data_IF_859087003591
#
_entry.id   IF_859087003591
#
_cell.length_a   1.000
_cell.length_b   1.000
_cell.length_c   1.000
_cell.angle_alpha   90.00
_cell.angle_beta   90.00
_cell.angle_gamma   90.00
#
_symmetry.space_group_name_H-M   'P 1'
#
loop_
_entity.id
_entity.type
_entity.pdbx_description
1 polymer ?
#
# COMPACT_ATOMS: atom_id res chain seq x y z
N UNK A 1 -21.28 28.67 21.90
CA UNK A 1 -20.31 27.80 21.94
C UNK A 1 -20.18 26.56 21.19
N UNK A 2 -21.33 25.66 21.40
CA UNK A 2 -21.63 24.40 21.17
C UNK A 2 -21.87 24.38 19.51
N UNK A 3 -21.99 25.21 19.05
CA UNK A 3 -22.70 25.58 17.46
C UNK A 3 -21.07 25.04 16.22
N UNK A 4 -20.41 26.78 17.18
CA UNK A 4 -18.93 26.47 16.28
C UNK A 4 -17.94 25.07 16.58
N UNK A 5 -17.80 24.73 17.79
CA UNK A 5 -17.25 23.08 18.03
C UNK A 5 -17.74 22.25 17.19
N UNK A 6 -19.20 21.78 16.91
CA UNK A 6 -19.53 21.31 15.78
C UNK A 6 -19.13 21.31 14.35
N UNK A 7 -19.18 22.63 14.27
CA UNK A 7 -18.59 23.01 12.83
C UNK A 7 -17.00 23.01 12.49
N UNK A 8 -16.33 23.05 13.37
CA UNK A 8 -15.05 22.71 13.67
C UNK A 8 -14.58 21.26 13.07
N UNK A 9 -15.24 20.76 13.84
CA UNK A 9 -15.66 18.65 14.28
C UNK A 9 -15.71 18.51 13.10
N UNK A 10 -16.80 18.81 12.23
CA UNK A 10 -17.18 18.68 11.00
C UNK A 10 -16.32 18.98 9.50
N UNK A 11 -16.12 20.19 9.55
CA UNK A 11 -14.87 20.52 8.85
C UNK A 11 -13.53 19.59 8.93
N UNK A 12 -13.32 19.69 9.79
CA UNK A 12 -11.68 18.85 10.28
C UNK A 12 -12.10 17.47 9.72
N UNK A 13 -13.41 16.83 9.73
CA UNK A 13 -13.89 14.99 9.39
C UNK A 13 -13.58 15.20 7.87
N UNK A 14 -14.45 16.12 6.89
CA UNK A 14 -14.21 16.55 5.64
C UNK A 14 -12.92 16.69 5.20
N UNK A 15 -11.99 17.67 5.87
CA UNK A 15 -10.59 17.42 5.43
C UNK A 15 -9.71 16.16 5.19
N UNK A 16 -10.29 15.63 6.43
CA UNK A 16 -9.41 14.30 6.70
C UNK A 16 -9.68 13.01 5.05
N UNK A 17 -10.74 13.01 5.46
CA UNK A 17 -11.81 12.49 3.72
C UNK A 17 -11.24 13.16 2.49
N UNK A 18 -11.46 13.93 2.62
CA UNK A 18 -10.42 15.08 1.22
C UNK A 18 -8.90 14.57 1.13
N UNK A 19 -8.49 14.71 2.42
CA UNK A 19 -6.82 14.62 2.12
C UNK A 19 -6.25 12.57 2.71
N UNK A 20 -6.75 11.47 2.16
CA UNK A 20 -6.42 10.04 2.75
C UNK A 20 -4.76 10.14 2.73
N UNK A 21 -3.95 11.08 2.12
CA UNK A 21 -2.59 10.76 2.51
C UNK A 21 -2.40 10.92 3.74
N UNK A 22 -2.80 11.93 4.82
CA UNK A 22 -2.22 12.34 5.83
C UNK A 22 -2.37 12.01 7.34
N UNK A 23 -2.34 11.34 8.31
CA UNK A 23 -2.34 10.98 9.69
C UNK A 23 -3.56 11.03 9.87
N UNK A 24 -5.26 9.41 9.99
CA UNK A 24 -6.36 9.99 10.77
C UNK A 24 -6.41 9.55 12.44
N UNK A 25 -5.65 8.69 12.93
CA UNK A 25 -6.18 8.26 14.62
C UNK A 25 -5.24 9.61 15.12
N UNK A 26 -5.49 11.04 14.92
CA UNK A 26 -5.34 12.05 16.20
C UNK A 26 -5.94 12.06 17.49
N UNK A 27 -7.88 11.24 17.01
CA UNK A 27 -8.75 11.23 17.89
C UNK A 27 -9.12 10.11 18.05
N UNK A 28 -8.32 9.16 17.73
CA UNK A 28 -8.37 7.70 18.24
C UNK A 28 -7.61 7.48 19.43
N UNK A 29 -8.26 6.22 20.47
CA UNK A 29 -7.29 5.87 21.36
C UNK A 29 -7.36 4.42 21.71
N UNK A 30 -7.90 3.44 21.00
CA UNK A 30 -7.39 2.18 21.51
C UNK A 30 -8.47 1.93 19.65
N UNK A 31 -7.95 0.50 19.60
CA UNK A 31 -8.65 -0.14 18.76
C UNK A 31 -8.47 0.44 17.10
N UNK A 32 -6.76 1.28 16.87
CA UNK A 32 -6.78 1.95 16.08
C UNK A 32 -5.40 1.58 15.17
N UNK A 33 -5.28 1.48 13.91
CA UNK A 33 -3.71 1.16 13.46
C UNK A 33 -3.97 2.12 12.20
N UNK A 34 -2.60 2.29 12.44
CA UNK A 34 -2.52 3.32 10.35
C UNK A 34 -0.83 2.97 10.63
N UNK A 35 -0.66 2.67 9.28
CA UNK A 35 0.90 2.03 8.78
C UNK A 35 0.49 2.88 7.25
N UNK A 36 2.09 3.16 6.88
CA UNK A 36 2.25 3.46 5.36
C UNK A 36 3.63 2.51 4.90
N UNK A 37 3.17 1.60 3.28
CA UNK A 37 3.96 0.95 2.93
C UNK A 37 4.99 1.69 1.90
N UNK A 38 6.49 1.78 2.34
CA UNK A 38 7.55 2.35 1.14
C UNK A 38 8.24 1.18 0.78
N UNK A 39 7.74 0.88 -0.73
CA UNK A 39 8.44 0.38 -1.19
C UNK A 39 9.54 0.85 -2.20
N UNK A 40 10.90 0.48 -2.48
CA UNK A 40 11.52 1.13 -3.04
C UNK A 40 12.73 -0.27 -3.60
N UNK A 41 12.70 -0.23 -5.06
CA UNK A 41 13.53 -1.09 -6.02
C UNK A 41 14.67 -0.53 -6.81
N UNK A 42 15.92 -0.79 -6.54
CA UNK A 42 17.01 -0.53 -7.60
C UNK A 42 16.82 -1.27 -9.18
N UNK A 43 16.03 -0.72 -9.98
CA UNK A 43 15.80 -1.79 -10.85
C UNK A 43 17.08 -2.87 -11.54
N UNK A 44 17.97 -1.66 -11.35
CA UNK A 44 19.75 -2.06 -11.95
C UNK A 44 20.14 -3.30 -11.02
N UNK A 45 20.14 -3.50 -9.84
CA UNK A 45 20.96 -4.61 -8.96
C UNK A 45 19.57 -5.58 -8.50
N UNK A 46 17.99 -5.25 -8.74
CA UNK A 46 17.13 -5.93 -8.35
C UNK A 46 16.91 -5.81 -6.85
N UNK A 47 17.42 -4.88 -6.14
CA UNK A 47 17.21 -4.50 -4.22
C UNK A 47 16.48 -4.29 -4.33
N UNK A 48 15.99 -4.85 -3.74
CA UNK A 48 13.77 -4.53 -2.89
C UNK A 48 13.78 -4.56 -1.89
N UNK A 49 13.49 -3.63 -1.28
CA UNK A 49 13.43 -2.74 0.14
C UNK A 49 11.82 -2.54 0.36
N UNK A 50 10.93 -2.89 1.65
CA UNK A 50 10.04 -1.87 2.27
C UNK A 50 10.05 -1.53 3.43
N UNK A 51 9.86 -0.65 3.68
CA UNK A 51 10.09 0.33 5.12
C UNK A 51 8.48 0.56 5.26
N UNK A 52 8.04 -0.28 6.48
CA UNK A 52 6.64 0.08 7.42
C UNK A 52 5.63 0.66 8.47
N UNK A 53 6.37 1.68 8.63
CA UNK A 53 6.26 2.73 9.89
C UNK A 53 5.12 2.97 9.78
N UNK A 54 4.86 2.81 11.13
CA UNK A 54 3.05 3.00 11.50
C UNK A 54 2.80 3.17 13.26
N UNK A 55 1.60 3.26 13.83
CA UNK A 55 1.00 3.16 14.79
C UNK A 55 -0.08 2.35 14.96
N UNK A 56 0.12 1.31 16.23
CA UNK A 56 -1.07 0.58 16.36
C UNK A 56 -1.73 1.47 17.97
N UNK A 57 -2.91 1.35 18.40
CA UNK A 57 -3.63 1.49 19.75
C UNK A 57 -4.43 1.00 19.93
N UNK A 58 -4.10 -0.06 21.30
CA UNK A 58 -4.17 -1.40 21.17
C UNK A 58 -5.14 -1.44 22.35
N UNK A 59 -5.67 -2.32 23.42
CA UNK A 59 -6.49 -2.18 24.90
C UNK A 59 -5.15 -2.50 25.63
N UNK A 60 -4.95 -2.61 26.79
CA UNK A 60 -4.10 -2.89 27.78
C UNK A 60 -3.06 -2.00 27.66
N UNK A 61 -2.94 -1.09 27.59
CA UNK A 61 -1.33 -0.75 27.09
C UNK A 61 -0.38 -1.61 26.11
N UNK A 62 -1.36 -2.05 25.25
CA UNK A 62 -0.46 -2.69 23.64
C UNK A 62 -0.32 -1.76 22.66
N UNK A 63 -0.37 -0.33 23.24
CA UNK A 63 0.19 0.44 22.33
C UNK A 63 1.41 0.85 22.00
N UNK A 64 1.31 0.79 20.71
CA UNK A 64 3.14 1.15 20.05
C UNK A 64 3.29 1.50 18.75
N UNK A 65 4.35 2.34 18.46
CA UNK A 65 4.75 2.82 17.08
C UNK A 65 5.51 1.56 16.88
N UNK A 66 5.63 1.27 15.21
CA UNK A 66 6.78 0.42 14.47
C UNK A 66 7.49 1.07 13.29
N UNK A 67 8.30 0.23 13.03
CA UNK A 67 8.89 0.33 11.77
C UNK A 67 8.99 -1.22 11.19
N UNK A 68 7.86 -1.68 10.32
CA UNK A 68 8.49 -3.24 9.76
C UNK A 68 9.48 -2.85 8.71
N UNK A 69 10.45 -4.20 8.36
CA UNK A 69 11.42 -3.60 7.44
C UNK A 69 11.70 -4.94 6.74
N UNK A 70 11.59 -5.07 5.46
CA UNK A 70 11.75 -6.02 4.58
C UNK A 70 13.07 -6.09 3.94
N UNK A 71 13.70 -7.06 3.73
CA UNK A 71 14.65 -6.55 3.16
C UNK A 71 14.25 -8.06 1.92
N UNK A 72 13.46 -7.63 0.42
CA UNK A 72 13.10 -8.81 -0.62
C UNK A 72 14.31 -10.03 -0.80
N UNK A 73 15.45 -9.62 -1.38
CA UNK A 73 16.56 -10.31 -1.70
C UNK A 73 16.86 -11.02 -0.84
N UNK A 74 17.21 -10.45 0.21
CA UNK A 74 17.62 -11.59 1.62
C UNK A 74 16.41 -12.30 2.16
N UNK A 75 14.72 -12.37 1.87
CA UNK A 75 13.57 -12.93 2.36
C UNK A 75 13.61 -12.65 3.85
N UNK A 76 14.29 -11.43 4.14
CA UNK A 76 14.55 -11.40 5.42
C UNK A 76 13.48 -9.80 6.27
N UNK A 77 12.67 -10.26 7.21
CA UNK A 77 11.99 -9.36 8.05
C UNK A 77 11.65 -9.15 9.14
N UNK A 78 11.57 -8.15 9.42
CA UNK A 78 11.99 -7.85 11.05
C UNK A 78 10.36 -6.34 11.44
N UNK A 79 10.06 -6.85 12.35
CA UNK A 79 9.39 -6.38 12.93
C UNK A 79 9.50 -5.10 14.61
N UNK A 80 9.76 -3.64 13.86
CA UNK A 80 10.92 -3.04 15.17
C UNK A 80 9.52 -2.03 16.19
N UNK A 81 9.86 -2.34 17.16
CA UNK A 81 8.44 -2.13 18.12
C UNK A 81 9.57 -0.79 18.85
N UNK A 82 8.78 0.95 18.86
CA UNK A 82 9.01 1.83 19.27
C UNK A 82 7.87 2.05 20.42
N UNK A 83 8.05 2.73 21.56
CA UNK A 83 7.18 3.38 22.37
C UNK A 83 5.94 4.59 21.74
N UNK A 84 4.73 4.45 21.78
CA UNK A 84 3.81 5.23 21.42
C UNK A 84 4.32 6.70 21.25
N UNK A 85 4.77 7.25 22.39
CA UNK A 85 5.15 8.49 22.10
C UNK A 85 6.08 9.09 21.13
N UNK A 86 6.83 8.16 20.59
CA UNK A 86 7.71 7.92 19.54
C UNK A 86 7.73 8.31 17.96
N UNK A 87 6.24 7.86 18.22
CA UNK A 87 5.58 8.46 16.65
C UNK A 87 4.57 9.93 17.22
N UNK A 88 5.14 10.67 15.98
CA UNK A 88 4.78 12.49 15.62
C UNK A 88 4.26 12.20 14.40
N UNK A 89 3.02 12.99 14.15
CA UNK A 89 2.81 13.13 12.75
C UNK A 89 2.04 14.11 12.55
N UNK A 90 2.47 15.42 11.35
CA UNK A 90 1.12 16.41 11.27
C UNK A 90 0.14 15.99 10.87
N UNK A 91 -0.47 17.07 11.70
CA UNK A 91 -1.90 17.58 11.08
C UNK A 91 -2.86 17.61 10.17
N UNK A 92 -1.51 18.62 9.40
CA UNK A 92 -1.76 18.98 7.73
C UNK A 92 -1.13 18.59 6.58
N UNK A 93 -0.28 17.60 6.86
CA UNK A 93 0.38 17.17 6.01
C UNK A 93 0.82 16.07 5.98
N UNK A 94 1.48 14.97 4.76
CA UNK A 94 2.10 13.89 5.10
C UNK A 94 3.45 13.93 5.60
N UNK A 95 3.65 13.86 6.66
CA UNK A 95 4.93 14.12 7.28
C UNK A 95 4.90 13.43 8.78
N UNK A 96 5.47 12.80 9.19
CA UNK A 96 6.01 11.96 10.38
C UNK A 96 6.48 10.95 10.80
N UNK A 97 7.30 10.88 11.94
CA UNK A 97 8.55 10.29 12.44
C UNK A 97 7.96 9.11 13.52
N UNK A 98 8.58 7.93 12.85
CA UNK A 98 8.92 6.74 14.49
C UNK A 98 10.31 6.74 14.53
N UNK A 99 10.54 7.22 16.04
CA UNK A 99 11.69 7.22 16.64
C UNK A 99 12.56 8.11 16.22
N UNK A 100 13.40 7.98 15.58
CA UNK A 100 14.74 8.97 15.19
C UNK A 100 14.17 9.23 13.33
N UNK A 101 13.76 8.55 13.53
CA UNK A 101 13.26 7.66 11.68
C UNK A 101 12.34 9.13 11.00
N UNK A 102 12.49 9.29 10.17
CA UNK A 102 11.32 10.73 9.58
C UNK A 102 10.94 9.85 7.98
N UNK A 103 9.84 10.50 7.62
CA UNK A 103 8.44 9.87 6.40
C UNK A 103 8.04 11.01 5.62
N UNK A 104 8.14 11.23 4.54
CA UNK A 104 7.54 11.98 3.89
C UNK A 104 6.83 11.88 2.33
N UNK A 105 6.32 12.14 1.52
CA UNK A 105 6.12 12.40 0.27
C UNK A 105 7.41 12.59 -0.60
N UNK A 106 8.41 13.34 0.02
CA UNK A 106 9.49 13.92 -0.72
C UNK A 106 10.38 13.41 -0.33
N UNK A 107 10.68 12.26 0.46
CA UNK A 107 11.53 11.69 1.22
C UNK A 107 11.63 10.84 2.49
N UNK A 108 12.50 10.06 2.61
CA UNK A 108 12.62 8.86 4.25
C UNK A 108 13.88 9.47 4.42
N UNK A 109 13.96 9.27 6.03
CA UNK A 109 15.49 9.95 6.63
C UNK A 109 15.35 8.65 7.64
N UNK A 110 16.14 7.61 7.77
CA UNK A 110 16.07 6.94 8.51
C UNK A 110 17.64 6.27 9.68
N UNK A 111 17.06 6.40 10.46
CA UNK A 111 18.09 6.02 11.55
C UNK A 111 17.68 4.93 12.45
N UNK A 112 18.08 3.67 12.12
CA UNK A 112 17.13 2.70 12.81
C UNK A 112 18.39 1.75 13.47
N UNK A 113 18.48 1.62 14.79
CA UNK A 113 19.73 0.67 15.45
C UNK A 113 19.06 -0.02 16.68
N UNK A 114 18.14 -1.23 16.27
CA UNK A 114 17.87 -1.85 17.15
C UNK A 114 17.73 -3.57 16.46
N UNK A 115 17.95 -4.63 17.23
CA UNK A 115 17.17 -6.30 16.95
C UNK A 115 18.21 -6.46 16.39
N UNK A 116 19.36 -5.92 16.10
CA UNK A 116 20.32 -6.55 14.82
C UNK A 116 20.49 -5.78 13.81
N UNK A 117 19.28 -4.92 13.22
CA UNK A 117 19.07 -3.95 12.22
C UNK A 117 20.16 -2.37 12.60
N UNK A 118 20.82 -2.48 11.47
CA UNK A 118 21.30 -1.30 11.83
C UNK A 118 21.07 -0.26 10.67
N UNK A 119 20.27 0.72 10.18
CA UNK A 119 19.83 1.28 8.78
C UNK A 119 19.90 2.64 9.04
N UNK A 120 20.98 3.13 8.08
CA UNK A 120 20.90 4.65 8.53
C UNK A 120 20.91 5.11 6.94
N UNK A 121 20.30 6.84 7.04
CA UNK A 121 21.01 7.48 5.64
C UNK A 121 19.18 7.99 4.94
N UNK A 122 19.45 8.86 3.92
CA UNK A 122 18.25 9.58 3.45
C UNK A 122 18.14 9.44 2.17
N UNK A 123 16.96 8.87 2.00
CA UNK A 123 16.64 9.14 0.40
C UNK A 123 15.61 9.78 0.48
N UNK A 124 15.44 10.89 -1.31
CA UNK A 124 15.28 12.00 -1.37
C UNK A 124 14.12 11.39 -3.07
N UNK A 125 12.87 11.60 -3.13
CA UNK A 125 11.98 11.50 -3.97
C UNK A 125 11.36 12.39 -4.59
N UNK A 126 11.35 12.17 -5.81
CA UNK A 126 11.19 13.24 -7.12
C UNK A 126 10.19 12.36 -7.95
N UNK A 127 9.35 13.08 -8.89
CA UNK A 127 8.61 12.81 -10.15
C UNK A 127 7.66 12.04 -9.22
N UNK A 128 6.64 12.40 -7.92
CA UNK A 128 6.00 11.63 -7.93
C UNK A 128 4.91 11.73 -8.75
N UNK A 129 3.89 10.60 -8.80
CA UNK A 129 2.98 9.99 -9.55
C UNK A 129 1.65 9.72 -8.92
N UNK A 130 1.09 10.41 -8.38
CA UNK A 130 -0.03 10.17 -7.30
C UNK A 130 -1.18 9.30 -8.16
N UNK A 131 -2.58 8.76 -6.85
CA UNK A 131 -3.49 8.03 -7.41
C UNK A 131 -4.10 9.41 -7.95
N UNK A 132 -4.73 9.06 -9.34
CA UNK A 132 -5.21 10.10 -9.57
C UNK A 132 -7.52 10.68 -8.64
N UNK A 133 -6.76 11.64 -7.86
CA UNK A 133 -8.38 12.08 -7.36
C UNK A 133 -9.00 13.06 -7.59
N UNK A 134 -10.29 13.60 -7.05
CA UNK A 134 -11.37 14.32 -7.20
C UNK A 134 -12.14 14.53 -6.09
N UNK A 135 -12.22 16.01 -5.89
CA UNK A 135 -13.09 16.43 -4.36
C UNK A 135 -14.28 15.19 -4.46
N UNK A 136 -15.18 14.33 -5.44
CA UNK A 136 -16.07 13.09 -5.09
C UNK A 136 -15.49 12.26 -4.75
N UNK A 137 -14.31 11.82 -5.58
CA UNK A 137 -14.11 10.28 -5.47
C UNK A 137 -12.44 10.88 -4.75
N UNK A 138 -12.29 10.88 -3.26
CA UNK A 138 -10.85 11.34 -2.81
C UNK A 138 -10.22 10.05 -2.51
N UNK A 139 -8.89 10.05 -3.50
CA UNK A 139 -7.83 9.07 -3.10
C UNK A 139 -7.96 7.83 -4.26
N UNK A 140 -7.63 6.81 -3.49
CA UNK A 140 -7.30 5.07 -4.41
C UNK A 140 -9.25 5.01 -3.96
N UNK A 141 -9.49 4.62 -2.55
CA UNK A 141 -11.14 4.65 -2.35
C UNK A 141 -12.22 5.18 -2.94
N UNK A 142 -11.92 6.58 -3.55
CA UNK A 142 -12.84 7.12 -3.94
C UNK A 142 -14.46 7.54 -2.79
N UNK A 143 -15.37 7.51 -3.26
CA UNK A 143 -16.50 7.87 -2.57
C UNK A 143 -16.57 6.92 -1.07
N UNK A 144 -15.63 5.95 -1.17
CA UNK A 144 -15.69 4.92 0.02
C UNK A 144 -15.11 5.26 1.39
N UNK A 145 -14.13 6.61 1.16
CA UNK A 145 -13.15 7.47 2.13
C UNK A 145 -14.77 8.28 2.96
N UNK A 146 -15.79 8.64 2.07
CA UNK A 146 -16.52 8.92 3.08
C UNK A 146 -17.97 7.87 4.13
N UNK A 147 -17.46 6.58 3.70
CA UNK A 147 -18.13 5.43 4.63
C UNK A 147 -17.64 4.82 6.14
N UNK A 148 -18.12 5.34 7.27
CA UNK A 148 -17.15 5.44 8.38
C UNK A 148 -17.60 3.88 8.86
N UNK A 149 -17.99 2.95 8.30
CA UNK A 149 -18.40 1.45 8.73
C UNK A 149 -17.05 0.46 8.06
N UNK A 150 -16.21 0.91 7.55
CA UNK A 150 -15.14 0.23 6.83
C UNK A 150 -14.26 0.01 8.15
N UNK A 151 -13.95 -1.26 8.03
CA UNK A 151 -12.60 -1.79 8.81
C UNK A 151 -11.40 -1.70 8.62
N UNK A 152 -10.90 -1.22 7.24
CA UNK A 152 -10.11 -1.01 6.88
C UNK A 152 -10.29 0.09 6.03
N UNK A 153 -9.13 0.65 5.44
CA UNK A 153 -9.06 2.12 4.59
C UNK A 153 -7.84 2.05 3.93
N UNK A 154 -7.47 2.11 2.84
CA UNK A 154 -6.53 2.12 1.93
C UNK A 154 -6.50 3.25 0.90
N UNK A 155 -4.86 3.59 1.25
CA UNK A 155 -4.90 4.66 -0.25
C UNK A 155 -3.38 4.49 -0.49
N UNK A 156 -3.33 5.06 -1.96
CA UNK A 156 -2.41 4.92 -2.57
C UNK A 156 -1.56 6.60 -2.88
N UNK A 157 -0.62 6.59 -1.82
CA UNK A 157 -0.19 8.08 -1.97
C UNK A 157 0.54 8.33 -3.71
N UNK A 158 1.82 7.59 -3.41
CA UNK A 158 2.48 7.24 -4.78
C UNK A 158 2.28 5.97 -5.53
N UNK A 159 1.79 6.32 -6.63
CA UNK A 159 2.14 5.17 -7.59
C UNK A 159 3.27 4.46 -7.89
N UNK A 160 4.30 5.68 -8.55
CA UNK A 160 5.31 5.91 -9.18
C UNK A 160 6.21 7.10 -8.59
N UNK A 161 7.82 6.77 -8.50
CA UNK A 161 8.26 7.95 -8.40
C UNK A 161 9.53 7.58 -8.30
N UNK A 162 10.31 8.75 -8.54
CA UNK A 162 12.24 8.18 -8.46
C UNK A 162 12.67 8.67 -7.20
N UNK A 163 14.10 8.07 -6.97
CA UNK A 163 14.71 7.73 -5.86
C UNK A 163 15.83 8.71 -6.30
N UNK A 164 16.76 9.16 -5.14
CA UNK A 164 18.30 9.89 -5.00
C UNK A 164 18.64 9.43 -3.72
N UNK A 165 19.53 9.12 -3.41
CA UNK A 165 20.29 9.01 -2.59
C UNK A 165 21.02 7.82 -1.94
N UNK A 166 20.91 7.08 -0.57
CA UNK A 166 21.90 5.92 -0.41
C UNK A 166 21.33 5.91 1.04
N UNK A 167 21.43 4.35 1.60
CA UNK A 167 21.35 3.96 3.09
C UNK A 167 22.27 2.76 3.10
N UNK A 168 23.02 3.37 4.16
CA UNK A 168 23.74 2.14 5.09
C UNK A 168 23.19 0.61 5.64
N UNK A 169 22.79 -0.48 5.13
CA UNK A 169 22.11 -1.50 5.78
C UNK A 169 23.15 -2.29 6.40
N UNK A 170 23.41 -2.64 7.48
CA UNK A 170 23.60 -3.52 8.24
C UNK A 170 25.42 -3.21 8.03
N UNK A 171 25.84 -2.25 7.13
CA UNK A 171 27.53 -1.78 6.94
C UNK A 171 27.19 -1.88 5.42
N UNK A 172 26.04 -2.22 4.33
CA UNK A 172 26.19 -3.16 3.02
C UNK A 172 25.85 -1.44 2.55
N UNK A 173 26.66 -0.15 2.31
CA UNK A 173 25.96 0.68 1.29
C UNK A 173 25.24 0.12 0.13
N UNK A 174 23.52 0.69 0.06
CA UNK A 174 22.84 0.38 -0.97
C UNK A 174 22.87 1.52 -1.69
N UNK A 175 22.94 2.06 -3.14
CA UNK A 175 22.32 3.16 -3.58
C UNK A 175 21.61 3.05 -4.52
N UNK A 176 20.12 3.84 -3.76
CA UNK A 176 18.99 4.23 -4.48
C UNK A 176 18.71 4.64 -5.53
N UNK A 177 19.86 5.56 -6.20
CA UNK A 177 19.68 6.61 -7.07
C UNK A 177 19.33 5.78 -8.53
N UNK A 178 18.28 6.76 -9.27
CA UNK A 178 17.30 5.89 -10.10
C UNK A 178 16.90 4.71 -9.62
N UNK A 179 16.46 4.60 -8.77
CA UNK A 179 15.45 3.28 -8.11
C UNK A 179 14.05 4.11 -8.20
N UNK A 180 12.66 3.27 -7.93
CA UNK A 180 11.68 3.34 -7.99
C UNK A 180 11.07 3.36 -6.70
N UNK A 181 10.12 4.20 -6.88
CA UNK A 181 9.13 4.34 -5.07
C UNK A 181 7.85 4.21 -5.77
N UNK A 182 7.25 3.15 -4.82
CA UNK A 182 5.91 3.00 -4.47
C UNK A 182 5.36 3.46 -3.18
N UNK A 183 3.98 3.97 -2.78
CA UNK A 183 3.69 4.65 -1.89
C UNK A 183 2.27 3.90 -1.20
N UNK A 184 1.73 3.46 0.18
CA UNK A 184 0.42 2.95 0.15
C UNK A 184 0.45 3.45 1.50
N UNK A 185 -1.01 3.51 2.17
CA UNK A 185 -1.47 3.60 3.70
C UNK A 185 -2.83 2.65 4.17
N UNK A 186 -2.71 2.24 5.16
CA UNK A 186 -4.00 1.74 5.32
C UNK A 186 -3.90 2.26 6.77
N UNK A 187 -5.25 2.24 6.66
CA UNK A 187 -5.60 2.81 8.86
C UNK A 187 -7.08 2.12 8.66
N UNK A 188 -7.51 1.99 10.02
CA UNK A 188 -8.57 1.64 10.80
C UNK A 188 -8.44 0.56 11.86
N UNK A 189 -9.57 -0.27 11.92
CA UNK A 189 -9.57 -1.19 13.02
C UNK A 189 -8.48 -2.51 12.96
N UNK A 190 -9.19 -2.94 11.74
CA UNK A 190 -8.03 -4.47 11.14
C UNK A 190 -8.42 -4.59 9.70
N UNK A 191 -7.40 -5.20 9.07
CA UNK A 191 -7.46 -5.69 7.82
C UNK A 191 -9.07 -6.45 7.29
N UNK A 192 -9.06 -6.87 5.92
CA UNK A 192 -10.02 -7.46 5.89
C UNK A 192 -9.51 -8.85 5.97
N UNK A 193 -10.76 -9.73 6.39
CA UNK A 193 -10.26 -11.18 6.34
C UNK A 193 -9.80 -11.96 5.07
N UNK A 194 -10.35 -11.56 4.05
CA UNK A 194 -9.54 -12.30 2.65
C UNK A 194 -9.23 -10.75 1.78
N UNK A 195 -7.96 -10.69 1.36
CA UNK A 195 -7.52 -10.04 0.14
C UNK A 195 -6.47 -10.66 -0.48
N UNK A 196 -6.39 -9.90 -1.53
CA UNK A 196 -5.25 -9.88 -2.60
C UNK A 196 -4.43 -8.63 -3.20
N UNK A 197 -3.13 -8.63 -2.79
CA UNK A 197 -2.48 -7.28 -2.96
C UNK A 197 -1.22 -7.61 -4.22
N UNK A 198 -1.33 -7.18 -4.92
CA UNK A 198 -0.30 -7.29 -5.98
C UNK A 198 0.28 -5.65 -6.64
N UNK A 199 1.70 -5.23 -6.63
CA UNK A 199 1.89 -4.34 -7.20
C UNK A 199 3.39 -4.05 -8.00
N UNK A 200 3.68 -3.14 -8.92
CA UNK A 200 5.08 -3.52 -9.68
C UNK A 200 5.37 -2.13 -10.01
N UNK A 201 6.34 -1.21 -10.34
CA UNK A 201 6.64 -0.08 -10.44
C UNK A 201 7.87 -0.55 -11.49
N UNK A 202 9.09 -1.53 -10.72
CA UNK A 202 9.81 -1.35 -12.14
C UNK A 202 10.19 -2.44 -13.33
N UNK A 203 9.23 -2.23 -14.22
CA UNK A 203 9.51 -2.68 -15.50
C UNK A 203 10.16 -2.63 -16.33
N UNK A 204 10.52 -3.94 -16.93
CA UNK A 204 11.86 -3.66 -17.77
C UNK A 204 12.06 -2.71 -18.91
N UNK A 205 10.94 -2.10 -19.98
CA UNK A 205 11.19 -0.86 -20.25
C UNK A 205 10.90 0.58 -19.61
N UNK A 206 10.47 0.48 -18.46
CA UNK A 206 10.63 1.95 -17.66
C UNK A 206 9.28 2.60 -17.43
N UNK A 207 8.25 2.03 -18.08
CA UNK A 207 6.96 3.29 -18.11
C UNK A 207 5.96 2.52 -17.96
N UNK A 208 5.71 1.87 -17.07
CA UNK A 208 4.64 0.83 -16.46
C UNK A 208 4.95 1.11 -14.63
N UNK A 209 3.96 1.59 -14.09
CA UNK A 209 3.29 0.78 -12.53
C UNK A 209 2.20 0.52 -12.67
N UNK A 210 1.77 -0.37 -11.52
CA UNK A 210 0.37 -1.10 -11.40
C UNK A 210 0.13 -1.61 -9.95
N UNK A 211 -1.01 -1.35 -9.80
CA UNK A 211 -1.19 -1.62 -8.35
C UNK A 211 -2.55 -2.10 -8.15
N UNK A 212 -2.73 -3.45 -7.37
CA UNK A 212 -4.27 -4.41 -7.07
C UNK A 212 -4.36 -4.53 -5.96
N UNK A 213 -5.39 -3.89 -5.43
CA UNK A 213 -5.89 -4.42 -4.39
C UNK A 213 -7.35 -4.78 -4.76
N UNK A 214 -7.62 -6.19 -4.11
CA UNK A 214 -8.94 -6.73 -3.77
C UNK A 214 -9.23 -7.44 -2.53
N UNK A 215 -10.44 -6.79 -1.72
CA UNK A 215 -10.69 -7.40 -0.82
C UNK A 215 -12.38 -7.84 -0.74
N UNK A 216 -12.98 -9.01 0.14
CA UNK A 216 -13.68 -8.58 0.33
C UNK A 216 -14.34 -7.82 1.93
N UNK A 217 -15.31 -6.85 0.98
CA UNK A 217 -16.36 -5.79 2.26
C UNK A 217 -17.34 -6.29 2.37
N UNK A 218 -16.95 -6.22 4.12
CA UNK A 218 -18.41 -6.24 4.92
C UNK A 218 -19.22 -4.99 4.66
N UNK A 219 -20.81 -5.34 4.53
CA UNK A 219 -21.71 -4.19 4.50
C UNK A 219 -22.41 -4.22 5.87
N UNK A 220 -23.19 -3.71 6.08
CA UNK A 220 -24.02 -3.23 7.24
C UNK A 220 -25.07 -4.54 6.93
N UNK A 221 -25.33 -4.58 8.14
CA UNK A 221 -26.94 -6.04 8.12
C UNK A 221 -27.49 -5.03 7.83
N UNK A 222 -28.75 -6.04 6.69
CA UNK A 222 -28.46 -7.14 6.30
C UNK A 222 -27.93 -7.65 4.35
N UNK A 223 -27.63 -5.98 4.05
CA UNK A 223 -26.61 -6.84 3.09
C UNK A 223 -25.19 -7.30 3.24
N UNK A 224 -25.48 -8.48 2.14
CA UNK A 224 -24.24 -8.88 1.82
C UNK A 224 -23.02 -8.42 1.33
N UNK A 225 -22.31 -8.71 1.82
CA UNK A 225 -20.57 -8.91 1.77
C UNK A 225 -20.40 -8.87 0.35
N UNK A 226 -19.42 -8.07 -0.31
CA UNK A 226 -19.10 -8.02 -1.71
C UNK A 226 -17.68 -7.38 -2.09
N UNK A 227 -16.95 -8.51 -3.45
CA UNK A 227 -15.63 -8.13 -3.47
C UNK A 227 -15.59 -6.83 -4.07
N UNK A 228 -14.80 -5.81 -3.43
CA UNK A 228 -14.54 -4.55 -3.24
C UNK A 228 -13.14 -5.27 -4.06
N UNK A 229 -12.20 -4.31 -5.31
CA UNK A 229 -11.10 -3.98 -5.81
C UNK A 229 -11.26 -2.66 -6.40
N UNK A 230 -10.01 -2.39 -6.41
CA UNK A 230 -8.90 -0.93 -6.61
C UNK A 230 -7.90 -1.86 -7.49
N UNK A 231 -7.76 -1.37 -8.77
CA UNK A 231 -6.98 -1.45 -9.99
C UNK A 231 -6.73 -0.20 -10.71
N UNK A 232 -4.72 -0.23 -10.49
CA UNK A 232 -5.03 1.10 -11.16
C UNK A 232 -3.17 0.95 -11.93
N UNK A 233 -3.16 1.40 -13.34
CA UNK A 233 -1.85 1.23 -13.83
C UNK A 233 -1.57 2.30 -14.36
N UNK A 234 -0.03 2.64 -14.56
CA UNK A 234 0.36 3.82 -14.95
C UNK A 234 1.02 3.80 -16.13
N UNK A 235 0.52 4.31 -17.00
CA UNK A 235 1.29 3.26 -18.41
C UNK A 235 1.68 4.21 -19.39
N UNK A 236 3.30 4.99 -19.80
CA UNK A 236 3.46 5.43 -20.97
C UNK A 236 2.77 7.22 -20.73
N UNK A 237 2.72 7.71 -19.54
CA UNK A 237 2.27 9.02 -19.22
C UNK A 237 0.79 9.16 -18.99
N UNK A 238 0.26 8.03 -18.67
CA UNK A 238 -1.57 7.77 -18.21
C UNK A 238 -1.83 6.72 -17.48
N UNK A 239 -2.69 7.31 -16.45
CA UNK A 239 -3.39 6.23 -15.46
C UNK A 239 -4.62 6.28 -16.11
N UNK A 240 -4.71 4.87 -15.68
CA UNK A 240 -5.98 3.67 -16.27
C UNK A 240 -6.81 2.99 -14.77
N UNK A 241 -7.89 3.41 -14.81
CA UNK A 241 -8.39 2.57 -13.65
C UNK A 241 -9.68 1.69 -13.47
N UNK A 242 -9.23 0.96 -12.92
CA UNK A 242 -10.44 -0.51 -12.98
C UNK A 242 -10.57 -0.68 -11.60
N UNK A 243 -12.14 0.02 -10.81
CA UNK A 243 -12.52 -0.10 -9.71
C UNK A 243 -13.78 -0.22 -9.81
N UNK A 244 -14.28 -0.94 -8.53
CA UNK A 244 -15.88 -1.49 -8.72
C UNK A 244 -16.59 0.00 -8.31
N UNK A 245 -16.24 1.28 -8.19
CA UNK A 245 -16.96 2.45 -8.31
C UNK A 245 -16.99 2.76 -9.80
N UNK A 246 -15.96 2.40 -10.39
CA UNK A 246 -16.23 3.10 -11.85
C UNK A 246 -16.78 1.63 -12.98
N UNK A 247 -17.72 0.67 -11.95
CA UNK A 247 -18.30 -0.15 -12.76
C UNK A 247 -17.25 -1.00 -13.77
N UNK A 248 -16.13 -1.39 -13.35
CA UNK A 248 -15.10 -2.17 -13.87
C UNK A 248 -15.58 -3.92 -13.27
N UNK A 249 -15.54 -4.88 -13.98
CA UNK A 249 -15.48 -6.04 -13.88
C UNK A 249 -14.12 -6.49 -13.47
N UNK A 250 -14.03 -7.56 -12.40
CA UNK A 250 -12.96 -8.57 -12.18
C UNK A 250 -12.99 -10.15 -12.38
N UNK A 251 -12.18 -10.86 -12.88
CA UNK A 251 -12.00 -12.42 -12.62
C UNK A 251 -11.01 -12.71 -12.36
N UNK A 252 -10.91 -13.56 -11.14
CA UNK A 252 -9.31 -13.81 -10.22
C UNK A 252 -9.38 -15.53 -10.89
N UNK A 253 -8.51 -15.81 -11.49
CA UNK A 253 -7.95 -17.49 -11.36
C UNK A 253 -6.58 -17.59 -10.55
N UNK A 254 -6.25 -18.85 -10.28
CA UNK A 254 -5.40 -19.48 -9.79
C UNK A 254 -5.07 -20.64 -10.20
N UNK A 255 -3.45 -20.61 -10.78
CA UNK A 255 -2.59 -22.09 -11.19
C UNK A 255 -1.68 -22.00 -9.28
N UNK A 256 -0.80 -23.25 -9.51
CA UNK A 256 0.10 -23.72 -9.05
C UNK A 256 1.32 -22.21 -9.03
N UNK A 257 1.52 -21.87 -7.53
CA UNK A 257 2.16 -20.32 -7.79
C UNK A 257 2.28 -19.67 -8.04
N UNK A 258 0.66 -19.09 -9.30
CA UNK A 258 1.01 -18.03 -10.27
C UNK A 258 -1.10 -17.76 -9.92
N UNK A 259 -1.25 -16.27 -9.48
CA UNK A 259 -2.73 -15.81 -9.89
C UNK A 259 -3.06 -14.63 -11.03
N UNK A 260 -3.93 -14.98 -11.92
CA UNK A 260 -4.18 -14.20 -13.50
C UNK A 260 -5.65 -13.08 -13.10
N UNK A 261 -5.40 -12.10 -12.82
CA UNK A 261 -6.47 -10.89 -12.68
C UNK A 261 -6.99 -10.64 -13.95
N UNK A 262 -7.78 -10.55 -14.81
CA UNK A 262 -8.64 -10.12 -15.59
C UNK A 262 -9.59 -8.57 -15.59
N UNK A 263 -9.53 -7.81 -15.76
CA UNK A 263 -10.31 -6.80 -15.88
C UNK A 263 -10.83 -6.00 -16.65
N UNK A 264 -11.72 -5.56 -16.77
CA UNK A 264 -12.11 -4.53 -17.78
C UNK A 264 -13.21 -3.58 -17.63
N UNK A 265 -13.52 -2.21 -18.34
CA UNK A 265 -14.49 -1.57 -18.86
C UNK A 265 -14.91 -1.35 -19.54
N UNK A 266 -15.64 -0.37 -20.19
CA UNK A 266 -16.11 -0.29 -21.50
C UNK A 266 -15.15 0.19 -22.56
N UNK A 267 -14.04 0.77 -22.06
CA UNK A 267 -12.82 1.17 -23.50
C UNK A 267 -11.58 0.56 -23.18
N UNK A 268 -11.43 -0.26 -21.83
CA UNK A 268 -9.89 -0.69 -21.46
C UNK A 268 -10.55 -2.39 -20.69
N UNK A 269 -9.19 -3.19 -21.26
CA UNK A 269 -8.61 -4.39 -20.96
C UNK A 269 -7.53 -4.66 -20.16
N UNK A 270 -6.99 -5.52 -19.37
CA UNK A 270 -6.20 -5.29 -18.20
C UNK A 270 -6.00 -6.49 -17.69
N UNK A 271 -4.84 -7.57 -17.99
CA UNK A 271 -4.72 -8.85 -17.40
C UNK A 271 -2.94 -8.83 -16.18
N UNK A 272 -3.37 -8.96 -15.60
CA UNK A 272 -2.03 -9.04 -14.69
C UNK A 272 -1.87 -10.85 -14.33
N UNK A 273 -0.43 -11.36 -14.38
CA UNK A 273 -0.43 -12.68 -14.66
C UNK A 273 0.60 -12.35 -12.81
N UNK A 274 0.16 -12.43 -11.32
CA UNK A 274 1.07 -12.86 -10.87
C UNK A 274 2.02 -13.93 -10.60
N UNK A 275 3.38 -13.86 -10.77
CA UNK A 275 3.97 -15.00 -10.14
C UNK A 275 4.67 -15.06 -9.12
N UNK A 276 4.79 -16.26 -8.71
CA UNK A 276 5.51 -16.40 -7.30
C UNK A 276 5.90 -17.76 -6.46
N UNK A 277 6.46 -17.64 -6.12
CA UNK A 277 7.17 -18.97 -4.91
C UNK A 277 7.03 -19.00 -3.77
N UNK A 278 6.13 -19.62 -3.46
CA UNK A 278 5.60 -20.06 -1.74
C UNK A 278 6.62 -19.65 -0.66
N UNK A 279 7.70 -20.17 -0.85
CA UNK A 279 8.65 -20.57 -0.16
C UNK A 279 9.58 -18.86 0.00
N UNK A 280 9.15 -18.12 -0.56
CA UNK A 280 9.66 -16.33 -0.70
C UNK A 280 8.96 -15.53 0.35
N UNK A 281 7.79 -16.37 0.48
CA UNK A 281 7.23 -15.24 1.46
C UNK A 281 7.17 -14.85 2.71
N UNK A 282 7.35 -13.79 3.53
CA UNK A 282 7.37 -13.26 4.69
C UNK A 282 6.41 -13.45 5.62
N UNK A 283 5.71 -13.51 6.94
CA UNK A 283 4.89 -12.97 7.60
C UNK A 283 4.72 -11.72 8.30
N UNK A 284 4.32 -10.92 7.73
CA UNK A 284 4.52 -9.37 8.07
C UNK A 284 3.06 -9.39 9.20
N UNK A 285 3.40 -8.22 9.96
CA UNK A 285 2.31 -8.10 10.99
C UNK A 285 1.61 -7.17 10.80
N UNK A 286 0.11 -7.22 10.90
CA UNK A 286 -1.11 -6.75 10.34
C UNK A 286 -2.07 -6.59 11.73
N UNK A 287 -2.90 -5.97 11.76
CA UNK A 287 -4.18 -5.47 12.80
C UNK A 287 -5.00 -6.59 12.27
N UNK A 288 -5.25 -7.57 13.42
CA UNK A 288 -6.40 -8.51 13.24
C UNK A 288 -7.22 -9.11 15.11
N UNK A 289 -7.90 -8.86 15.79
CA UNK A 289 -9.12 -9.16 16.76
C UNK A 289 -8.45 -8.15 17.63
N UNK A 290 -7.83 -6.56 17.47
CA UNK A 290 -7.53 -5.72 18.13
C UNK A 290 -6.30 -6.14 18.75
N UNK A 291 -4.98 -6.95 17.74
CA UNK A 291 -3.60 -7.04 18.16
C UNK A 291 -2.86 -7.05 16.80
N UNK A 292 -1.49 -6.56 16.67
CA UNK A 292 -0.94 -7.13 15.32
C UNK A 292 -0.37 -8.26 15.59
N UNK A 293 -0.63 -9.14 14.38
CA UNK A 293 -0.24 -10.33 14.64
C UNK A 293 0.18 -10.46 13.06
N UNK A 294 1.46 -12.10 13.07
CA UNK A 294 2.05 -11.75 11.75
C UNK A 294 0.96 -12.48 10.97
N UNK A 295 0.10 -12.41 10.03
CA UNK A 295 -0.81 -12.81 9.24
C UNK A 295 -0.88 -12.36 8.11
N UNK A 296 -0.23 -11.38 7.66
CA UNK A 296 0.06 -10.79 5.70
C UNK A 296 1.71 -11.23 5.51
N UNK A 297 0.71 -12.62 4.30
CA UNK A 297 2.02 -13.30 3.50
C UNK A 297 2.14 -12.22 2.43
N UNK A 298 3.85 -12.02 1.76
CA UNK A 298 3.76 -10.73 1.31
C UNK A 298 5.36 -11.46 0.96
N UNK A 299 5.78 -11.47 -0.26
CA UNK A 299 6.53 -11.16 -1.01
C UNK A 299 7.36 -9.93 -2.01
N UNK A 300 8.16 -9.73 -1.99
CA UNK A 300 8.97 -8.71 -2.66
C UNK A 300 9.85 -9.04 -4.11
N UNK A 301 9.72 -10.72 -4.50
CA UNK A 301 10.15 -10.98 -5.16
C UNK A 301 9.36 -11.85 -6.69
N UNK A 302 8.04 -11.50 -6.73
CA UNK A 302 6.88 -12.03 -7.48
C UNK A 302 7.36 -11.15 -8.47
N UNK A 303 6.72 -12.19 -9.59
CA UNK A 303 7.00 -11.56 -11.22
C UNK A 303 5.56 -11.10 -11.32
N UNK A 304 5.14 -9.91 -11.85
CA UNK A 304 3.77 -9.69 -12.85
C UNK A 304 4.44 -9.74 -14.43
N UNK A 305 3.91 -10.12 -15.37
CA UNK A 305 3.67 -9.97 -16.53
C UNK A 305 2.13 -9.15 -16.36
N UNK A 306 2.36 -8.00 -17.62
CA UNK A 306 1.20 -6.86 -17.28
C UNK A 306 0.83 -6.69 -18.77
N UNK A 307 -0.50 -6.86 -19.20
CA UNK A 307 -1.31 -6.31 -20.43
C UNK A 307 -2.00 -5.66 -20.39
N UNK A 308 -2.16 -4.27 -21.06
CA UNK A 308 -3.21 -3.43 -21.80
C UNK A 308 -3.42 -2.95 -22.53
N UNK A 309 -4.71 -3.03 -22.92
CA UNK A 309 -5.57 -2.82 -24.24
C UNK A 309 -6.76 -2.17 -24.44
N UNK A 310 -6.55 -1.35 -25.42
CA UNK A 310 -7.34 -0.35 -25.88
C UNK A 310 -8.21 -0.87 -26.68
N UNK A 311 -9.89 -1.32 -26.29
CA UNK A 311 -10.99 -2.03 -27.26
C UNK A 311 -11.68 -1.39 -28.29
N UNK A 312 -11.36 0.20 -28.22
CA UNK A 312 -12.05 1.23 -29.41
C UNK A 312 -10.89 0.96 -30.08
N UNK A 313 -9.81 1.63 -29.97
CA UNK A 313 -8.26 1.95 -30.83
C UNK A 313 -7.80 0.18 -31.55
N UNK A 314 -8.20 -1.09 -31.17
CA UNK A 314 -7.93 -2.25 -31.10
C UNK A 314 -6.56 -2.31 -31.28
N UNK A 315 -5.62 -1.47 -30.10
CA UNK A 315 -4.13 -2.11 -30.61
C UNK A 315 -3.60 -1.95 -28.74
N UNK A 316 -2.27 -2.33 -28.66
CA UNK A 316 -1.51 -2.87 -27.14
C UNK A 316 -1.09 -1.62 -26.76
N UNK A 317 -1.53 -1.25 -25.66
CA UNK A 317 -0.85 0.37 -24.93
C UNK A 317 0.55 -0.41 -24.12
N UNK A 318 0.30 -1.38 -23.20
CA UNK A 318 1.25 -1.79 -22.30
C UNK A 318 1.52 -3.23 -21.90
N UNK A 319 2.26 -3.75 -22.64
CA UNK A 319 2.77 -5.42 -22.65
C UNK A 319 4.44 -5.69 -22.02
N UNK A 320 4.51 -5.43 -20.69
CA UNK A 320 5.90 -5.58 -20.35
C UNK A 320 5.67 -6.73 -18.46
N UNK A 321 7.27 -6.73 -18.18
CA UNK A 321 7.16 -7.96 -16.84
C UNK A 321 8.02 -6.59 -15.92
N UNK A 322 7.61 -6.85 -14.98
CA UNK A 322 8.26 -6.65 -13.83
C UNK A 322 8.48 -7.84 -12.54
N UNK A 323 10.21 -7.89 -12.70
CA UNK A 323 10.39 -9.01 -11.81
C UNK A 323 11.23 -8.77 -10.11
N UNK A 324 10.42 -7.79 -9.62
CA UNK A 324 10.67 -6.73 -8.20
C UNK A 324 9.24 -6.73 -7.69
N UNK A 325 8.33 -7.64 -8.20
CA UNK A 325 6.62 -7.32 -7.39
C UNK A 325 6.47 -7.82 -6.17
N UNK A 326 5.61 -6.75 -5.34
CA UNK A 326 5.05 -7.14 -4.22
C UNK A 326 3.97 -8.01 -4.57
N UNK A 327 3.73 -9.21 -3.60
CA UNK A 327 2.65 -9.96 -3.68
C UNK A 327 2.12 -10.27 -2.47
N UNK A 328 0.88 -9.92 -1.54
CA UNK A 328 0.44 -10.38 -0.90
C UNK A 328 -0.86 -11.05 -0.69
N UNK A 329 -0.81 -12.06 0.06
CA UNK A 329 -2.37 -12.78 0.45
C UNK A 329 -2.69 -13.06 1.69
N UNK A 330 -3.84 -12.69 2.31
CA UNK A 330 -4.51 -13.17 3.55
C UNK A 330 -4.81 -14.60 3.29
N UNK A 331 -4.62 -15.03 4.41
CA UNK A 331 -4.50 -16.31 4.68
C UNK A 331 -5.91 -17.08 4.10
N UNK A 332 -7.10 -16.07 3.98
CA UNK A 332 -8.35 -16.78 3.31
C UNK A 332 -8.88 -15.93 2.00
N UNK A 333 -7.72 -16.10 1.13
CA UNK A 333 -7.82 -15.53 -0.01
C UNK A 333 -8.34 -15.89 -1.35
N UNK A 334 -8.39 -17.25 -1.13
CA UNK A 334 -9.17 -18.03 -1.89
C UNK A 334 -10.86 -18.00 -1.78
N UNK A 335 -11.22 -17.64 -1.10
CA UNK A 335 -12.68 -17.36 -0.78
C UNK A 335 -13.15 -15.85 -1.55
N UNK A 336 -11.79 -15.17 -2.19
CA UNK A 336 -12.27 -14.03 -3.48
C UNK A 336 -12.76 -14.78 -4.78
N UNK A 337 -12.19 -16.46 -4.74
CA UNK A 337 -11.84 -17.18 -5.93
C UNK A 337 -13.55 -17.92 -6.24
N UNK A 338 -13.30 -18.63 -5.64
CA UNK A 338 -14.56 -19.80 -5.00
C UNK A 338 -15.80 -19.12 -4.42
N UNK A 339 -16.44 -17.58 -4.99
CA UNK A 339 -17.56 -17.20 -4.88
C UNK A 339 -18.51 -17.56 -5.15
#
# INVERSE_FOLDING_TARGET
MYTAMNIKRGVFVINLVRNPDIYHGKNEKTDFFEGWYFKLVQPRTGDTYCFIPGIFLGKEENSHSFIQVMKGNERNFKYLKYRENQFKASASEFNFQVGESSFSLNGISLDINQQYERIFGTLYFDNIVRWPDSAINPGSMGFYNYLSFMQCYSQVCAVDGNIRGKLSINGRLVDFTGGKLYIEKNWGKSFPYSYIWAQGNSFKDGDGSITCSIANIPMPFPIKSFTGFLIGIYAKGRFYKFTSINKSSLSISCEEEKIILKTYNKNYFLTVEALYKQDYFMKLYAPRGGKMIPVASETLQGKLNVTLFDKKKGNMIFNDSCFSAGIEFSESYMELIYK
#
